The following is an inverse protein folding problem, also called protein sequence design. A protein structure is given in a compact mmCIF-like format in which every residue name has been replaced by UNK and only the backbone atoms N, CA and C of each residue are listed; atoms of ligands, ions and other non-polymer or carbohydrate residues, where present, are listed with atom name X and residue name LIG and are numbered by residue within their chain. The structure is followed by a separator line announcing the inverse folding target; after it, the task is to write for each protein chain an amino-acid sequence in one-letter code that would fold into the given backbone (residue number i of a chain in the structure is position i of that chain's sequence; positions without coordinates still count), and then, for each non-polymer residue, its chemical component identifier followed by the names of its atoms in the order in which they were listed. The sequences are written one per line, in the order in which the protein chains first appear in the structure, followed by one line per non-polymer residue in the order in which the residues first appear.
data_IF_407908787430
#
_entry.id   IF_407908787430
#
_cell.length_a   1.000
_cell.length_b   1.000
_cell.length_c   1.000
_cell.angle_alpha   90.00
_cell.angle_beta   90.00
_cell.angle_gamma   90.00
#
_symmetry.space_group_name_H-M   'P 1'
#
loop_
_entity.id
_entity.type
_entity.pdbx_description
1 polymer ?
#
# COMPACT_ATOMS: atom_id res chain seq x y z
N UNK A 1 -6.86 -3.55 9.86
CA UNK A 1 -8.34 -4.51 9.87
C UNK A 1 -9.19 -5.11 9.54
N UNK A 2 -9.56 -4.17 9.92
CA UNK A 2 -11.55 -4.47 9.50
C UNK A 2 -11.84 -4.47 7.52
N UNK A 3 -11.30 -3.73 7.44
CA UNK A 3 -11.33 -3.24 5.56
C UNK A 3 -10.91 -4.24 4.57
N UNK A 4 -9.48 -5.07 5.35
CA UNK A 4 -9.22 -6.04 4.79
C UNK A 4 -9.42 -7.56 4.71
N UNK A 5 -10.13 -7.44 5.73
CA UNK A 5 -10.36 -8.59 6.41
C UNK A 5 -12.34 -8.71 5.56
N UNK A 6 -12.60 -7.51 5.42
CA UNK A 6 -14.09 -7.49 4.78
C UNK A 6 -14.04 -7.72 2.93
N UNK A 7 -12.43 -7.52 2.31
CA UNK A 7 -12.28 -8.04 1.00
C UNK A 7 -12.63 -9.26 1.29
N UNK A 8 -12.49 -10.35 2.21
CA UNK A 8 -12.50 -11.72 1.87
C UNK A 8 -14.18 -12.03 1.73
N UNK A 9 -15.28 -10.97 1.89
CA UNK A 9 -16.48 -10.98 1.08
C UNK A 9 -16.64 -9.87 0.89
N UNK A 10 -16.73 -9.27 -0.64
CA UNK A 10 -16.35 -8.32 -0.61
C UNK A 10 -18.07 -7.62 -0.97
N UNK A 11 -19.20 -7.43 -0.32
CA UNK A 11 -20.70 -6.78 -0.24
C UNK A 11 -21.02 -5.84 0.12
N UNK A 12 -21.82 -5.30 -0.35
CA UNK A 12 -21.54 -3.75 -0.53
C UNK A 12 -22.23 -3.62 1.24
N UNK A 13 -22.49 -4.44 2.03
CA UNK A 13 -23.18 -3.89 3.41
C UNK A 13 -21.84 -4.28 3.95
N UNK A 14 -20.94 -5.00 3.83
CA UNK A 14 -19.90 -5.02 4.36
C UNK A 14 -18.64 -4.30 4.24
N UNK A 15 -18.52 -3.84 3.17
CA UNK A 15 -17.76 -2.91 2.88
C UNK A 15 -17.88 -1.28 3.13
N UNK A 16 -18.74 -1.03 2.58
CA UNK A 16 -19.41 0.42 3.43
C UNK A 16 -19.19 0.71 4.62
N UNK A 17 -19.99 0.50 6.11
CA UNK A 17 -19.53 0.45 6.89
C UNK A 17 -17.71 0.34 7.65
N UNK A 18 -16.91 -0.91 6.86
CA UNK A 18 -15.47 -0.76 7.21
C UNK A 18 -14.79 0.31 6.63
N UNK A 19 -15.21 0.72 5.33
CA UNK A 19 -14.75 2.08 4.98
C UNK A 19 -15.11 3.62 5.72
N UNK A 20 -16.22 3.49 5.93
CA UNK A 20 -16.72 4.44 7.22
C UNK A 20 -16.14 4.12 8.34
N UNK A 21 -15.43 3.18 9.02
CA UNK A 21 -14.91 3.20 10.12
C UNK A 21 -13.59 3.43 9.80
N UNK A 22 -12.76 2.62 8.71
CA UNK A 22 -11.01 3.44 8.40
C UNK A 22 -11.08 5.21 8.13
N UNK A 23 -12.27 5.72 7.18
CA UNK A 23 -12.07 7.09 7.17
C UNK A 23 -12.52 7.72 8.61
N UNK A 24 -13.53 7.51 9.69
CA UNK A 24 -13.09 8.11 10.86
C UNK A 24 -12.28 7.94 11.36
N UNK A 25 -11.23 6.90 11.73
CA UNK A 25 -10.27 6.85 12.50
C UNK A 25 -9.06 7.03 12.17
N UNK A 26 -8.82 7.17 10.20
CA UNK A 26 -7.66 8.02 9.74
C UNK A 26 -7.36 9.10 9.87
N UNK A 27 -8.05 10.13 10.11
CA UNK A 27 -7.60 11.29 10.43
C UNK A 27 -6.81 11.75 12.21
N UNK A 28 -7.80 11.20 12.95
CA UNK A 28 -6.87 10.94 14.47
C UNK A 28 -5.95 10.47 14.33
N UNK A 29 -5.35 9.33 13.74
CA UNK A 29 -4.31 8.42 13.76
C UNK A 29 -3.53 8.90 12.98
N UNK A 30 -3.69 10.03 11.94
CA UNK A 30 -2.85 10.62 11.25
C UNK A 30 -2.10 11.95 12.13
N UNK A 31 -3.02 12.50 13.32
CA UNK A 31 -2.96 13.70 14.03
C UNK A 31 -1.76 12.58 15.15
N UNK A 32 -1.97 11.69 15.91
CA UNK A 32 -1.61 11.23 17.07
C UNK A 32 -0.14 10.53 16.36
N UNK A 33 -0.09 10.17 15.43
CA UNK A 33 1.75 9.71 14.96
C UNK A 33 2.18 10.92 14.61
N UNK A 34 1.88 11.85 13.94
CA UNK A 34 2.63 13.26 14.26
C UNK A 34 3.09 13.65 15.14
N UNK A 35 1.98 13.83 16.05
CA UNK A 35 2.68 14.19 17.96
C UNK A 35 3.54 13.35 18.19
N UNK A 36 3.42 12.26 18.78
CA UNK A 36 4.27 10.85 18.63
C UNK A 36 5.45 10.98 18.33
N UNK A 37 5.82 11.12 17.17
CA UNK A 37 7.20 11.71 16.44
C UNK A 37 8.09 12.86 17.06
N UNK A 38 7.22 13.97 16.89
CA UNK A 38 7.33 15.54 17.28
C UNK A 38 7.75 14.94 18.96
N UNK A 39 6.90 14.56 19.92
CA UNK A 39 7.31 14.19 21.53
C UNK A 39 8.30 13.37 21.35
N UNK A 40 8.63 12.49 20.56
CA UNK A 40 10.02 11.62 20.51
C UNK A 40 11.25 12.19 20.20
N UNK A 41 11.02 13.26 19.21
CA UNK A 41 12.41 13.81 18.22
C UNK A 41 12.63 14.81 19.42
N UNK A 42 11.77 15.30 20.56
CA UNK A 42 11.96 16.49 21.65
C UNK A 42 12.64 15.95 22.34
N UNK A 43 12.13 14.83 23.33
CA UNK A 43 12.93 13.55 24.04
C UNK A 43 14.20 13.21 23.54
N UNK A 44 14.32 12.96 22.59
CA UNK A 44 15.52 12.71 21.97
C UNK A 44 17.04 13.72 21.70
N UNK A 45 16.17 14.79 21.55
CA UNK A 45 17.10 16.00 21.49
C UNK A 45 17.16 16.23 22.91
N UNK A 46 16.62 16.11 23.97
CA UNK A 46 16.78 16.41 25.28
C UNK A 46 18.40 15.75 26.21
N UNK A 47 18.16 14.26 25.63
CA UNK A 47 18.61 13.17 26.20
C UNK A 47 19.73 12.98 25.80
N UNK A 48 20.15 13.06 24.72
CA UNK A 48 20.89 12.78 23.69
C UNK A 48 22.17 13.78 23.87
N UNK A 49 22.46 14.67 24.82
CA UNK A 49 23.59 15.54 25.30
C UNK A 49 24.44 15.37 24.28
N UNK A 50 25.27 16.93 24.67
CA UNK A 50 26.34 17.36 24.82
C UNK A 50 27.26 17.59 23.43
N UNK A 51 26.65 16.85 22.30
CA UNK A 51 27.35 16.57 21.14
C UNK A 51 27.12 17.25 20.17
N UNK A 52 25.48 18.24 20.24
CA UNK A 52 24.94 19.22 19.36
C UNK A 52 24.24 19.84 20.22
N UNK A 53 25.22 20.88 20.50
CA UNK A 53 24.73 21.67 21.67
C UNK A 53 24.40 23.33 21.14
N UNK A 54 24.12 23.17 19.71
CA UNK A 54 23.78 24.27 18.60
C UNK A 54 22.60 23.99 17.65
N UNK A 55 22.04 22.41 17.55
CA UNK A 55 21.50 22.27 16.81
C UNK A 55 19.84 22.64 17.31
N UNK A 56 18.96 23.35 16.92
CA UNK A 56 17.20 23.73 17.54
C UNK A 56 16.55 22.51 17.01
N UNK A 57 15.89 22.37 18.27
CA UNK A 57 14.74 20.92 18.34
C UNK A 57 14.44 20.84 17.07
N UNK A 58 13.97 21.97 16.50
CA UNK A 58 12.93 22.14 15.07
C UNK A 58 14.09 20.86 14.13
N UNK A 59 14.97 21.24 13.76
CA UNK A 59 16.04 20.59 12.77
C UNK A 59 15.72 19.08 13.19
N UNK A 60 15.94 18.43 14.22
CA UNK A 60 15.88 17.34 14.66
C UNK A 60 14.39 16.71 14.31
N UNK A 61 13.61 17.16 14.90
CA UNK A 61 12.09 16.70 14.53
C UNK A 61 11.49 17.02 12.87
N UNK A 62 11.75 17.56 11.88
CA UNK A 62 12.10 17.46 10.85
C UNK A 62 12.70 15.88 10.27
N UNK A 63 14.16 16.11 10.38
CA UNK A 63 14.79 14.88 10.22
C UNK A 63 14.01 13.24 10.62
N UNK A 64 13.28 13.46 11.78
CA UNK A 64 12.63 12.08 12.06
C UNK A 64 11.18 11.96 10.84
N UNK A 65 10.81 13.46 10.89
CA UNK A 65 9.63 13.26 9.67
C UNK A 65 10.18 12.86 8.55
N UNK A 66 11.17 12.95 8.64
CA UNK A 66 12.05 13.05 6.77
C UNK A 66 11.94 11.59 6.62
N UNK A 67 12.80 10.82 7.99
CA UNK A 67 12.67 9.63 7.99
C UNK A 67 11.52 8.50 8.25
N UNK A 68 10.55 9.04 8.54
CA UNK A 68 9.12 8.54 8.68
C UNK A 68 8.51 8.69 6.90
N UNK A 69 8.44 9.65 6.54
CA UNK A 69 7.79 9.81 5.34
C UNK A 69 8.57 8.83 4.07
N UNK A 70 10.10 8.30 4.13
CA UNK A 70 10.63 7.63 3.19
C UNK A 70 10.31 6.77 3.64
N UNK A 71 9.87 5.72 4.76
CA UNK A 71 9.27 4.34 4.92
C UNK A 71 7.81 4.91 4.63
N UNK A 72 7.23 5.27 4.91
CA UNK A 72 5.66 5.83 4.55
C UNK A 72 5.64 5.48 3.04
N UNK A 73 6.45 6.04 2.18
CA UNK A 73 6.50 6.07 0.40
C UNK A 73 6.48 4.68 0.00
N UNK A 74 7.76 4.25 0.87
CA UNK A 74 8.36 2.97 0.85
C UNK A 74 7.67 1.67 0.70
N UNK A 75 6.65 1.98 1.79
CA UNK A 75 5.46 0.67 1.94
C UNK A 75 4.62 0.71 0.48
N UNK A 76 4.40 1.67 -0.50
CA UNK A 76 3.65 1.90 -1.15
C UNK A 76 3.76 1.10 -2.27
N UNK A 77 5.89 1.02 -2.17
CA UNK A 77 6.60 0.32 -3.36
C UNK A 77 6.18 -1.20 -3.04
N UNK A 78 6.32 -1.68 -1.90
CA UNK A 78 6.61 -3.02 -1.11
C UNK A 78 4.82 -3.44 -1.84
N UNK A 79 3.89 -2.74 -1.36
CA UNK A 79 2.38 -2.80 -1.27
C UNK A 79 1.75 -3.21 -2.78
N UNK A 80 2.60 -2.45 -3.87
CA UNK A 80 2.74 -2.52 -5.03
C UNK A 80 2.85 -3.80 -6.08
N UNK A 81 4.41 -4.02 -5.72
CA UNK A 81 5.45 -4.90 -5.61
C UNK A 81 4.91 -6.59 -5.19
N UNK A 82 4.02 -6.66 -3.93
CA UNK A 82 3.35 -7.47 -3.56
C UNK A 82 2.05 -7.84 -4.81
N UNK A 83 1.47 -6.88 -4.95
CA UNK A 83 0.52 -7.15 -5.58
C UNK A 83 0.58 -7.41 -7.24
N UNK A 84 1.65 -6.81 -8.08
CA UNK A 84 1.92 -7.26 -8.77
C UNK A 84 2.33 -8.78 -9.40
N UNK A 85 3.62 -8.97 -8.11
CA UNK A 85 4.29 -10.71 -7.76
C UNK A 85 3.33 -11.74 -7.69
N UNK A 86 1.98 -11.77 -7.29
CA UNK A 86 0.83 -12.55 -6.31
C UNK A 86 -0.14 -12.65 -7.82
N UNK A 87 -0.22 -11.54 -8.26
CA UNK A 87 -1.47 -11.43 -9.82
C UNK A 87 -0.36 -12.09 -10.42
N UNK A 88 0.63 -11.79 -11.29
CA UNK A 88 1.66 -12.40 -12.07
C UNK A 88 2.35 -13.85 -11.50
N UNK A 89 2.52 -14.33 -10.84
CA UNK A 89 2.67 -15.84 -10.41
C UNK A 89 1.30 -16.47 -10.43
N UNK A 90 0.09 -16.48 -10.29
CA UNK A 90 -1.21 -16.53 -10.01
C UNK A 90 -2.19 -16.70 -11.52
N UNK A 91 -1.18 -15.67 -12.28
CA UNK A 91 -2.11 -16.12 -13.69
C UNK A 91 -0.60 -16.33 -14.87
N UNK A 92 0.34 -16.87 -13.35
CA UNK A 92 1.23 -17.49 -14.88
C UNK A 92 1.53 -18.81 -14.55
N UNK A 93 0.69 -19.62 -13.79
CA UNK A 93 0.40 -21.43 -13.58
C UNK A 93 -0.82 -21.81 -14.41
N UNK A 94 -0.73 -21.09 -15.68
CA UNK A 94 -1.23 -22.25 -16.60
C UNK A 94 0.16 -22.62 -17.74
N UNK A 95 0.47 -23.66 -17.62
CA UNK A 95 0.91 -25.05 -18.18
C UNK A 95 0.68 -24.28 -19.59
N UNK A 96 0.70 -22.93 -20.16
CA UNK A 96 0.69 -22.76 -21.31
C UNK A 96 1.93 -22.28 -22.22
N UNK A 97 2.88 -23.12 -22.19
CA UNK A 97 3.84 -22.15 -23.29
C UNK A 97 3.86 -21.22 -23.41
N UNK A 98 5.28 -20.30 -23.08
CA UNK A 98 5.19 -18.65 -23.46
C UNK A 98 5.37 -18.83 -25.23
N UNK A 99 3.85 -18.88 -25.72
CA UNK A 99 4.18 -18.50 -27.20
C UNK A 99 3.74 -17.26 -27.13
N UNK A 100 5.41 -16.86 -27.48
CA UNK A 100 5.97 -15.46 -27.59
C UNK A 100 5.26 -14.42 -29.13
N UNK A 101 4.15 -15.02 -29.55
CA UNK A 101 3.66 -15.01 -30.69
C UNK A 101 2.32 -14.12 -30.95
N UNK A 102 1.79 -14.18 -29.83
CA UNK A 102 0.42 -13.39 -29.61
C UNK A 102 1.02 -11.67 -29.05
N UNK A 103 1.65 -11.56 -28.40
CA UNK A 103 2.69 -9.79 -27.95
C UNK A 103 2.97 -8.70 -29.38
N UNK A 104 2.96 -9.41 -30.11
CA UNK A 104 3.39 -8.44 -30.93
C UNK A 104 2.23 -7.73 -31.64
N UNK A 105 0.86 -8.43 -31.87
CA UNK A 105 0.31 -8.11 -32.57
C UNK A 105 -0.58 -6.80 -31.98
N UNK A 106 -1.04 -7.18 -30.34
CA UNK A 106 -1.99 -6.55 -28.88
C UNK A 106 -1.20 -4.72 -28.90
N UNK A 107 0.42 -5.32 -28.76
CA UNK A 107 1.32 -4.25 -28.02
C UNK A 107 1.42 -3.15 -29.32
N UNK A 108 1.35 -3.30 -30.59
CA UNK A 108 1.09 -2.31 -31.82
C UNK A 108 -0.17 -1.16 -31.63
N UNK A 109 -1.05 -1.98 -31.02
CA UNK A 109 -2.05 -1.10 -30.84
C UNK A 109 -2.68 -0.67 -29.94
N UNK A 110 -1.57 -1.15 -28.76
CA UNK A 110 -2.02 -0.73 -27.58
C UNK A 110 -1.09 0.95 -27.51
N UNK A 111 0.14 0.85 -28.00
CA UNK A 111 1.17 1.81 -27.71
C UNK A 111 0.35 2.76 -28.48
N UNK A 112 -0.48 2.87 -29.84
CA UNK A 112 -0.71 3.56 -30.82
C UNK A 112 -2.07 4.23 -30.04
N UNK A 113 -2.89 3.96 -29.08
CA UNK A 113 -4.01 4.36 -28.73
C UNK A 113 -4.29 4.94 -27.22
N UNK A 114 -2.64 4.11 -26.46
CA UNK A 114 -2.29 4.71 -25.04
C UNK A 114 -1.88 6.09 -25.03
N UNK A 115 -2.48 6.62 -23.94
CA UNK A 115 -1.55 8.20 -24.02
C UNK A 115 -2.65 9.42 -24.61
N UNK A 116 -1.94 10.05 -25.74
CA UNK A 116 -2.69 11.25 -26.18
C UNK A 116 -4.03 11.13 -27.04
N UNK A 117 -3.62 10.09 -27.37
CA UNK A 117 -4.96 9.12 -28.44
C UNK A 117 -5.69 8.28 -27.64
N UNK A 118 -6.10 8.45 -26.82
CA UNK A 118 -7.09 7.45 -25.85
C UNK A 118 -8.32 8.35 -26.46
N UNK A 119 -9.00 7.63 -27.82
CA UNK A 119 -10.22 8.17 -27.80
C UNK A 119 -11.74 7.07 -26.95
N UNK A 120 -12.12 7.50 -26.03
CA UNK A 120 -13.20 6.25 -25.57
C UNK A 120 -13.98 5.77 -26.17
N UNK A 121 -14.59 6.38 -27.52
CA UNK A 121 -15.88 6.32 -28.52
C UNK A 121 -15.24 5.54 -29.62
N UNK A 122 -13.97 5.23 -30.09
CA UNK A 122 -13.65 4.66 -31.06
C UNK A 122 -13.14 3.18 -30.70
N UNK A 123 -12.69 2.68 -29.05
CA UNK A 123 -11.92 1.43 -29.22
C UNK A 123 -13.90 0.95 -29.13
N UNK A 124 -13.88 0.88 -29.88
CA UNK A 124 -14.91 -1.17 -29.70
C UNK A 124 -14.43 -1.98 -29.16
N UNK A 125 -15.09 -2.33 -27.80
CA UNK A 125 -14.27 -3.03 -27.07
C UNK A 125 -13.67 -4.02 -27.54
N UNK A 126 -11.97 -3.94 -27.41
CA UNK A 126 -11.04 -4.42 -27.02
C UNK A 126 -11.70 -5.36 -26.12
N UNK A 127 -12.13 -6.75 -25.98
CA UNK A 127 -12.14 -7.20 -25.07
C UNK A 127 -10.69 -7.87 -23.97
N UNK A 128 -10.94 -7.33 -23.38
CA UNK A 128 -9.72 -7.22 -22.33
C UNK A 128 -9.81 -8.03 -21.77
N UNK A 129 -9.07 -9.21 -21.84
CA UNK A 129 -9.46 -10.59 -20.57
C UNK A 129 -8.72 -10.23 -19.31
N UNK A 130 -8.08 -9.24 -19.44
CA UNK A 130 -7.67 -8.29 -17.97
C UNK A 130 -8.90 -8.12 -17.32
N UNK A 131 -9.95 -8.11 -17.37
CA UNK A 131 -11.50 -7.44 -17.11
C UNK A 131 -11.98 -8.64 -16.81
N UNK A 132 -11.49 -9.74 -16.70
CA UNK A 132 -12.43 -11.06 -16.23
C UNK A 132 -11.93 -11.03 -14.87
N UNK A 133 -12.59 -10.77 -14.20
CA UNK A 133 -12.58 -11.01 -12.73
C UNK A 133 -11.51 -12.33 -12.02
N UNK A 134 -10.22 -11.56 -11.66
CA UNK A 134 -9.67 -13.13 -11.17
C UNK A 134 -10.43 -13.86 -10.13
N UNK A 135 -10.09 -15.34 -9.96
CA UNK A 135 -10.72 -16.20 -9.59
C UNK A 135 -10.36 -15.62 -7.74
N UNK A 136 -11.40 -16.07 -7.15
CA UNK A 136 -11.79 -15.59 -5.67
C UNK A 136 -10.69 -16.24 -4.99
N UNK A 137 -10.02 -17.74 -5.41
CA UNK A 137 -8.89 -17.97 -4.78
C UNK A 137 -7.55 -16.90 -4.42
N UNK A 138 -7.10 -15.96 -5.74
CA UNK A 138 -6.09 -14.75 -5.46
C UNK A 138 -6.81 -13.77 -4.86
N UNK A 139 -8.06 -13.32 -4.72
CA UNK A 139 -8.18 -12.35 -4.11
C UNK A 139 -7.71 -12.82 -2.37
N UNK A 140 -8.46 -14.00 -2.22
CA UNK A 140 -7.98 -14.50 -0.72
C UNK A 140 -6.62 -14.69 -0.24
N UNK A 141 -5.64 -15.12 -1.07
CA UNK A 141 -4.38 -15.19 -1.06
C UNK A 141 -3.52 -13.64 -0.69
N UNK A 142 -3.76 -12.46 -1.85
CA UNK A 142 -3.91 -11.37 -1.83
C UNK A 142 -3.87 -10.81 -0.11
N UNK A 143 -5.53 -11.39 -0.02
CA UNK A 143 -5.67 -10.49 1.70
C UNK A 143 -5.61 -11.25 2.60
N UNK A 144 -4.97 -12.30 2.67
CA UNK A 144 -4.12 -13.11 3.50
C UNK A 144 -2.48 -12.35 3.89
N UNK A 145 -1.95 -12.47 2.72
CA UNK A 145 -0.67 -11.41 3.08
C UNK A 145 -0.54 -10.16 3.04
N UNK A 146 -1.56 -9.60 3.22
CA UNK A 146 -1.92 -8.48 3.36
C UNK A 146 -2.37 -8.35 5.01
N UNK A 147 -3.19 -8.96 5.34
CA UNK A 147 -3.77 -9.67 6.62
C UNK A 147 -3.10 -9.49 8.07
N UNK A 148 -1.74 -10.81 7.36
CA UNK A 148 -0.71 -11.55 7.96
C UNK A 148 0.33 -10.05 8.02
N UNK A 149 1.00 -9.75 7.33
CA UNK A 149 1.96 -8.18 7.33
C UNK A 149 1.16 -7.35 8.61
N UNK A 150 -0.03 -6.90 7.86
CA UNK A 150 -0.66 -5.82 9.82
C UNK A 150 -0.60 -6.53 10.74
N UNK A 151 -0.84 -7.69 10.80
CA UNK A 151 -0.89 -8.67 12.30
C UNK A 151 0.72 -8.34 12.54
N UNK A 152 1.35 -8.64 12.53
CA UNK A 152 2.84 -8.33 12.53
C UNK A 152 3.21 -7.09 12.90
N UNK A 153 3.05 -6.28 11.85
CA UNK A 153 2.96 -4.99 11.91
C UNK A 153 2.22 -4.25 13.26
N UNK A 154 1.22 -4.68 14.00
CA UNK A 154 0.25 -4.36 15.09
C UNK A 154 1.11 -4.84 16.05
N UNK A 155 1.59 -6.10 15.98
CA UNK A 155 2.63 -6.61 17.23
C UNK A 155 3.83 -6.30 17.69
N UNK A 156 4.64 -5.31 16.22
CA UNK A 156 5.32 -4.85 16.52
C UNK A 156 5.44 -3.69 17.45
N UNK A 157 4.54 -2.95 17.03
CA UNK A 157 4.05 -1.72 17.17
C UNK A 157 3.70 -2.17 19.12
N UNK A 158 2.96 -2.84 19.16
CA UNK A 158 2.50 -3.24 20.89
C UNK A 158 4.01 -3.51 21.72
N UNK A 159 4.51 -4.17 21.15
CA UNK A 159 5.70 -4.51 21.60
C UNK A 159 6.85 -3.52 21.75
N UNK A 160 7.16 -2.84 20.81
CA UNK A 160 8.20 -2.02 19.91
C UNK A 160 8.14 -0.92 20.58
N UNK A 161 7.02 -0.13 20.65
CA UNK A 161 6.65 0.92 21.15
C UNK A 161 6.36 1.25 22.77
N UNK A 162 7.53 1.15 23.30
CA UNK A 162 7.36 1.71 25.10
C UNK A 162 6.25 2.59 24.94
N UNK A 163 5.78 2.64 25.99
CA UNK A 163 4.92 2.74 26.81
C UNK A 163 5.38 4.73 27.08
N UNK A 164 5.24 5.85 26.78
CA UNK A 164 5.97 7.23 26.89
C UNK A 164 4.71 7.35 28.42
N UNK A 165 5.25 6.74 29.43
CA UNK A 165 4.44 7.54 30.34
C UNK A 165 5.61 7.78 31.79
#
# INVERSE_FOLDING_TARGET
MPFIASQFYPRAYTLLPAGLAVGFGGGPLWCAKCTYLAVVAEAFSQFGGRHRMGQKSEVTVVRFFGLFFVFYQMAQVWGNLISSSVLTHLTGTSNESFEANSTAYLLRDVSTICGSNFCPNSANAMENSNLRPPDPRHIHILSGIFLACMVTACLAVTFGVDSLT
#
